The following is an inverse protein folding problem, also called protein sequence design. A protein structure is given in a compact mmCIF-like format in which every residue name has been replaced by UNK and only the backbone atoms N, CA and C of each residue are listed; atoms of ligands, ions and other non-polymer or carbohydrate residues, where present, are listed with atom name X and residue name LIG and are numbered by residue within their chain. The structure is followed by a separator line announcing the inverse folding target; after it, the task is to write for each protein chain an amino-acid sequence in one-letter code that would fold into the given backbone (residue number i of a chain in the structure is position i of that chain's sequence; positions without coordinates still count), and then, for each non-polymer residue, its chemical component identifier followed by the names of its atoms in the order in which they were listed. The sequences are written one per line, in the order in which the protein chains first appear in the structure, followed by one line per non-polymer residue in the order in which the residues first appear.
data_IF_358945872846
#
_entry.id   IF_358945872846
#
_cell.length_a   1.000
_cell.length_b   1.000
_cell.length_c   1.000
_cell.angle_alpha   90.00
_cell.angle_beta   90.00
_cell.angle_gamma   90.00
#
_symmetry.space_group_name_H-M   'P 1'
#
loop_
_entity.id
_entity.type
_entity.pdbx_description
1 polymer ?
#
# COMPACT_ATOMS: atom_id res chain seq x y z
N UNK A 1 -17.20 -53.33 -6.05
CA UNK A 1 -17.89 -52.20 -5.67
C UNK A 1 -17.13 -50.31 -4.92
N UNK A 2 -16.31 -50.22 -4.98
CA UNK A 2 -15.72 -49.10 -4.19
C UNK A 2 -15.95 -48.03 -4.95
N UNK A 3 -15.59 -47.47 -6.44
CA UNK A 3 -15.62 -46.40 -6.57
C UNK A 3 -16.38 -45.15 -6.30
N UNK A 4 -17.53 -45.53 -5.71
CA UNK A 4 -18.03 -44.26 -5.37
C UNK A 4 -17.80 -43.48 -4.00
N UNK A 5 -17.14 -44.25 -3.09
CA UNK A 5 -16.61 -43.59 -2.05
C UNK A 5 -15.45 -42.70 -2.25
N UNK A 6 -14.71 -42.99 -3.11
CA UNK A 6 -13.25 -42.29 -3.68
C UNK A 6 -13.67 -41.13 -4.56
N UNK A 7 -14.96 -41.44 -5.15
CA UNK A 7 -15.23 -39.73 -6.34
C UNK A 7 -16.02 -38.91 -5.47
N UNK A 8 -16.34 -39.39 -4.02
CA UNK A 8 -17.03 -38.29 -3.06
C UNK A 8 -15.97 -37.53 -2.59
N UNK A 9 -14.58 -38.34 -1.81
CA UNK A 9 -13.22 -37.69 -1.38
C UNK A 9 -12.69 -36.27 -2.39
N UNK A 10 -12.93 -37.01 -3.56
CA UNK A 10 -12.13 -35.91 -4.25
C UNK A 10 -13.07 -34.57 -4.70
N UNK A 11 -14.27 -35.07 -5.09
CA UNK A 11 -14.98 -33.84 -4.94
C UNK A 11 -15.01 -32.93 -3.78
N UNK A 12 -14.74 -33.44 -2.61
CA UNK A 12 -14.81 -32.27 -1.02
C UNK A 12 -13.45 -32.04 -1.39
N UNK A 13 -12.44 -32.41 -1.45
CA UNK A 13 -10.97 -31.85 -1.57
C UNK A 13 -11.09 -30.55 -3.08
N UNK A 14 -11.74 -30.68 -3.80
CA UNK A 14 -11.91 -29.88 -4.78
C UNK A 14 -12.73 -28.61 -4.41
N UNK A 15 -13.56 -29.25 -3.80
CA UNK A 15 -14.62 -28.16 -3.08
C UNK A 15 -13.86 -27.13 -1.85
N UNK A 16 -12.77 -27.68 -1.31
CA UNK A 16 -12.01 -27.09 0.01
C UNK A 16 -11.15 -26.35 -0.33
N UNK A 17 -10.45 -26.85 -1.81
CA UNK A 17 -9.39 -26.15 -2.58
C UNK A 17 -10.05 -24.59 -3.40
N UNK A 18 -11.20 -25.48 -3.68
CA UNK A 18 -11.73 -23.59 -4.36
C UNK A 18 -12.08 -22.45 -3.43
N UNK A 19 -12.76 -22.92 -2.64
CA UNK A 19 -13.37 -22.34 -1.47
C UNK A 19 -12.12 -21.48 -1.16
N UNK A 20 -10.90 -22.05 -0.40
CA UNK A 20 -9.78 -21.60 -0.23
C UNK A 20 -9.19 -20.22 -1.27
N UNK A 21 -9.63 -20.97 -2.46
CA UNK A 21 -8.48 -19.81 -3.14
C UNK A 21 -9.56 -18.76 -3.88
N UNK A 22 -10.79 -19.17 -3.55
CA UNK A 22 -11.74 -17.97 -3.92
C UNK A 22 -11.83 -16.45 -2.29
N UNK A 23 -11.82 -17.42 -1.39
CA UNK A 23 -11.26 -16.56 -0.25
C UNK A 23 -10.10 -15.73 -0.52
N UNK A 24 -8.28 -16.22 -0.61
CA UNK A 24 -7.38 -15.88 -0.89
C UNK A 24 -7.40 -14.44 -1.64
N UNK A 25 -8.15 -14.56 -2.78
CA UNK A 25 -8.11 -13.89 -4.27
C UNK A 25 -9.05 -12.31 -3.47
N UNK A 26 -10.31 -12.51 -2.98
CA UNK A 26 -10.66 -11.60 -2.13
C UNK A 26 -10.05 -10.99 -0.88
N UNK A 27 -9.27 -11.18 -0.42
CA UNK A 27 -8.52 -10.98 0.79
C UNK A 27 -7.74 -9.69 0.42
N UNK A 28 -6.98 -10.08 -0.62
CA UNK A 28 -5.45 -9.71 -1.38
C UNK A 28 -6.36 -7.66 -1.88
N UNK A 29 -7.47 -8.06 -2.46
CA UNK A 29 -7.99 -6.36 -3.07
C UNK A 29 -8.09 -5.62 -1.36
N UNK A 30 -9.25 -6.35 -0.47
CA UNK A 30 -8.99 -5.25 0.43
C UNK A 30 -7.92 -4.45 1.68
N UNK A 31 -6.98 -5.74 1.57
CA UNK A 31 -5.76 -5.73 2.36
C UNK A 31 -4.62 -4.46 1.64
N UNK A 32 -5.10 -4.30 -0.13
CA UNK A 32 -3.88 -3.73 -0.71
C UNK A 32 -4.71 -2.22 -0.85
N UNK A 33 -6.39 -1.56 -0.50
CA UNK A 33 -7.05 -0.62 -0.25
C UNK A 33 -6.28 -0.41 1.11
N UNK A 34 -6.50 -1.05 1.58
CA UNK A 34 -6.17 -0.34 3.53
C UNK A 34 -4.71 0.08 3.46
N UNK A 35 -3.64 -0.57 3.27
CA UNK A 35 -2.46 -0.49 2.76
C UNK A 35 -1.92 1.00 2.35
N UNK A 36 -2.93 1.35 1.24
CA UNK A 36 -2.42 2.33 0.29
C UNK A 36 -3.22 4.06 1.20
N UNK A 37 -4.55 3.57 1.87
CA UNK A 37 -4.95 4.09 2.51
C UNK A 37 -4.26 5.10 3.79
N UNK A 38 -3.93 3.88 4.51
CA UNK A 38 -2.39 3.61 5.59
C UNK A 38 -1.68 4.98 5.20
N UNK A 39 -0.58 4.34 4.20
CA UNK A 39 0.04 5.70 3.54
C UNK A 39 -0.08 6.57 3.11
N UNK A 40 -1.33 6.82 2.51
CA UNK A 40 -1.66 8.66 2.01
C UNK A 40 -1.93 9.09 3.79
N UNK A 41 -2.63 8.57 4.75
CA UNK A 41 -2.74 9.22 5.66
C UNK A 41 -1.31 9.67 5.94
N UNK A 42 -0.25 8.92 6.52
CA UNK A 42 1.09 8.81 6.85
C UNK A 42 1.82 10.15 6.08
N UNK A 43 1.63 9.70 4.70
CA UNK A 43 2.03 10.93 4.06
C UNK A 43 1.72 12.18 4.16
N UNK A 44 0.06 12.38 4.09
CA UNK A 44 -0.47 13.59 4.67
C UNK A 44 -0.16 14.73 5.89
N UNK A 45 0.19 13.56 6.42
CA UNK A 45 0.50 13.56 7.70
C UNK A 45 2.15 14.54 8.29
N UNK A 46 2.85 13.46 7.49
CA UNK A 46 4.43 14.26 7.42
C UNK A 46 4.42 15.54 6.58
N UNK A 47 3.66 16.13 5.41
CA UNK A 47 3.59 17.23 4.77
C UNK A 47 2.90 18.21 5.26
N UNK A 48 1.67 17.82 6.18
CA UNK A 48 1.26 18.73 6.70
C UNK A 48 1.83 19.67 8.27
N UNK A 49 2.32 18.28 9.00
CA UNK A 49 3.39 18.78 10.00
C UNK A 49 4.93 19.79 9.39
N UNK A 50 5.19 19.31 8.21
CA UNK A 50 6.48 20.02 7.77
C UNK A 50 5.86 21.20 7.32
N UNK A 51 4.92 21.46 7.01
CA UNK A 51 4.03 23.05 6.66
C UNK A 51 3.78 23.61 7.83
N UNK A 52 3.40 23.30 8.58
CA UNK A 52 3.30 23.96 10.07
C UNK A 52 4.46 24.60 10.16
N UNK A 53 5.24 23.55 10.61
CA UNK A 53 6.78 23.90 11.20
C UNK A 53 7.62 25.08 10.27
N UNK A 54 7.42 24.98 9.00
CA UNK A 54 7.54 26.52 7.98
C UNK A 54 7.33 27.37 8.22
N UNK A 55 5.74 27.39 8.67
CA UNK A 55 4.95 28.63 8.67
C UNK A 55 4.81 29.22 10.09
N UNK A 56 5.41 28.03 10.97
CA UNK A 56 5.76 29.04 12.23
C UNK A 56 6.49 29.74 12.09
N UNK A 57 8.09 29.65 11.67
CA UNK A 57 9.18 30.37 11.23
C UNK A 57 8.88 30.87 10.23
N UNK A 58 7.61 31.97 9.89
CA UNK A 58 7.64 32.52 8.78
C UNK A 58 8.01 32.20 7.42
N UNK A 59 8.04 30.73 6.61
CA UNK A 59 8.78 30.18 5.53
C UNK A 59 7.93 29.49 4.92
N UNK A 60 7.90 29.23 3.55
CA UNK A 60 7.47 28.28 2.80
C UNK A 60 7.95 27.05 2.74
N UNK A 61 7.52 25.69 2.80
CA UNK A 61 8.46 24.53 2.48
C UNK A 61 8.41 24.39 0.93
N UNK A 62 9.99 23.82 0.51
CA UNK A 62 10.22 24.28 -0.86
C UNK A 62 11.13 22.57 -0.86
N UNK A 63 10.88 22.35 -2.32
CA UNK A 63 11.54 20.56 -2.41
C UNK A 63 12.24 21.18 -3.89
N UNK A 64 13.68 21.24 -3.59
CA UNK A 64 14.40 21.28 -4.62
C UNK A 64 14.76 19.90 -5.10
N UNK A 65 14.23 19.27 -6.82
CA UNK A 65 14.72 18.34 -7.40
C UNK A 65 16.00 18.93 -8.48
N UNK A 66 16.87 17.65 -8.46
CA UNK A 66 18.40 17.52 -8.72
C UNK A 66 18.04 17.57 -10.05
N UNK A 67 19.28 18.33 -11.26
CA UNK A 67 19.28 18.17 -12.49
C UNK A 67 19.24 16.37 -12.87
N UNK A 68 18.49 16.17 -14.04
CA UNK A 68 18.91 15.11 -14.44
C UNK A 68 20.03 14.65 -14.99
N UNK A 69 20.92 16.07 -15.21
CA UNK A 69 22.05 15.73 -16.09
C UNK A 69 23.47 15.38 -15.14
N UNK A 70 23.35 15.79 -13.88
CA UNK A 70 24.46 15.91 -13.15
C UNK A 70 24.20 15.02 -11.42
N UNK A 71 23.18 14.24 -11.68
CA UNK A 71 22.56 13.52 -10.86
C UNK A 71 22.69 14.08 -9.27
N UNK A 72 21.86 14.00 -8.13
CA UNK A 72 22.01 14.52 -7.40
C UNK A 72 20.54 14.19 -6.27
N UNK A 73 20.73 14.44 -4.99
CA UNK A 73 19.35 14.18 -3.75
C UNK A 73 18.43 15.37 -4.17
N UNK A 74 17.07 15.13 -3.80
CA UNK A 74 16.14 15.67 -3.47
C UNK A 74 16.70 16.14 -2.19
N UNK A 75 16.14 17.45 -1.88
CA UNK A 75 16.23 18.46 -0.83
C UNK A 75 14.70 18.79 -0.05
N UNK A 76 14.60 18.51 0.74
CA UNK A 76 13.25 19.30 1.42
C UNK A 76 13.39 20.12 2.52
N UNK A 77 12.92 21.43 2.25
CA UNK A 77 13.90 22.59 3.34
C UNK A 77 12.77 23.54 3.63
N UNK A 78 12.58 24.41 4.42
CA UNK A 78 11.85 25.51 4.54
C UNK A 78 12.87 27.05 4.18
N UNK A 79 12.18 27.71 3.39
CA UNK A 79 12.22 28.57 2.27
C UNK A 79 11.97 30.06 2.89
N UNK A 80 12.54 31.00 2.92
CA UNK A 80 12.02 32.31 3.43
C UNK A 80 11.71 33.32 2.00
#
# INVERSE_FOLDING_TARGET
MPTLALKALELHEQASNSMIRLSAVRTDRWVVLVIIALALIVAFGLLTAWWIVCQSKGMYPALDMPSWANGGTWKAYCRR
#
